data_IF_944872922155
#
_entry.id   IF_944872922155
#
_cell.length_a   1.000
_cell.length_b   1.000
_cell.length_c   1.000
_cell.angle_alpha   90.00
_cell.angle_beta   90.00
_cell.angle_gamma   90.00
#
_symmetry.space_group_name_H-M   'P 1'
#
loop_
_entity.id
_entity.type
_entity.pdbx_description
1 polymer ?
#
# COMPACT_ATOMS: atom_id res chain seq x y z
N UNK A 1 -12.11 -13.13 -2.83
CA UNK A 1 -12.53 -11.29 -3.15
C UNK A 1 -11.69 -10.93 -3.26
N UNK A 2 -10.88 -9.93 -4.16
CA UNK A 2 -9.53 -9.36 -4.16
C UNK A 2 -9.93 -7.93 -4.35
N UNK A 3 -9.51 -6.89 -3.00
CA UNK A 3 -9.41 -5.83 -2.98
C UNK A 3 -7.99 -5.26 -3.00
N UNK A 4 -8.06 -3.99 -3.92
CA UNK A 4 -6.94 -2.61 -3.96
C UNK A 4 -6.88 -1.78 -2.79
N UNK A 5 -6.02 -2.01 -1.87
CA UNK A 5 -5.64 -0.82 -1.05
C UNK A 5 -4.72 0.10 -1.27
N UNK A 6 -5.32 1.32 -0.83
CA UNK A 6 -4.62 2.40 -0.89
C UNK A 6 -3.90 2.53 0.10
N UNK A 7 -2.40 2.31 0.25
CA UNK A 7 -1.65 1.48 1.99
C UNK A 7 -0.61 2.51 2.02
N UNK A 8 -0.81 4.08 3.07
CA UNK A 8 0.23 4.63 3.35
C UNK A 8 1.75 3.87 3.96
N UNK A 9 1.62 2.69 4.51
CA UNK A 9 2.30 1.91 5.66
C UNK A 9 2.15 2.53 7.11
N UNK A 10 0.90 3.61 7.41
CA UNK A 10 0.59 3.74 8.63
C UNK A 10 -0.03 3.09 9.24
N UNK A 11 -0.30 3.02 10.46
CA UNK A 11 -0.88 2.30 11.52
C UNK A 11 -2.03 1.65 11.14
N UNK A 12 -3.07 2.81 10.65
CA UNK A 12 -4.85 2.78 10.61
C UNK A 12 -4.42 1.77 9.30
N UNK A 13 -3.78 2.05 8.24
CA UNK A 13 -3.80 1.33 6.72
C UNK A 13 -3.18 -0.24 6.85
N UNK A 14 -2.53 -0.29 8.03
CA UNK A 14 -2.00 -1.82 7.93
C UNK A 14 -3.23 -2.68 9.19
N UNK A 15 -3.76 -1.79 10.31
CA UNK A 15 -4.78 -2.68 10.78
C UNK A 15 -5.70 -2.93 9.73
N UNK A 16 -6.14 -2.19 9.18
CA UNK A 16 -7.50 -2.35 7.57
C UNK A 16 -7.09 -3.19 6.83
N UNK A 17 -5.55 -3.43 6.23
CA UNK A 17 -5.34 -4.75 5.90
C UNK A 17 -5.18 -6.20 6.38
N UNK A 18 -5.20 -6.39 7.74
CA UNK A 18 -5.52 -7.27 8.73
C UNK A 18 -7.46 -7.39 8.53
N UNK A 19 -7.93 -6.43 8.71
CA UNK A 19 -9.29 -7.08 9.07
C UNK A 19 -10.11 -7.14 7.37
N UNK A 20 -9.35 -6.83 6.40
CA UNK A 20 -10.05 -6.94 5.36
C UNK A 20 -9.50 -8.45 5.11
N UNK A 21 -8.25 -8.69 5.92
CA UNK A 21 -7.76 -10.23 5.17
C UNK A 21 -8.64 -11.38 6.25
N UNK A 22 -8.65 -10.85 7.62
CA UNK A 22 -9.49 -11.80 8.59
C UNK A 22 -10.71 -11.64 8.49
N UNK A 23 -11.45 -10.70 8.77
CA UNK A 23 -12.92 -10.46 8.84
C UNK A 23 -13.32 -11.06 6.87
N UNK A 24 -12.78 -10.62 6.01
CA UNK A 24 -13.50 -10.82 4.61
C UNK A 24 -13.07 -11.73 3.59
N UNK A 25 -12.00 -12.06 4.42
CA UNK A 25 -11.40 -13.62 3.83
C UNK A 25 -10.71 -12.79 2.44
N UNK A 26 -10.21 -11.98 2.23
CA UNK A 26 -10.13 -11.22 0.76
C UNK A 26 -8.59 -11.36 0.83
N UNK A 27 -8.09 -11.34 -0.75
CA UNK A 27 -7.04 -10.92 -0.80
C UNK A 27 -6.44 -9.99 -1.10
N UNK A 28 -5.60 -9.07 -0.53
CA UNK A 28 -5.29 -7.82 -0.79
C UNK A 28 -4.24 -7.42 -1.56
N UNK A 29 -3.96 -6.47 -2.28
CA UNK A 29 -3.47 -6.06 -3.19
C UNK A 29 -2.88 -4.68 -2.77
N UNK A 30 -2.07 -4.32 -2.09
CA UNK A 30 -1.37 -3.06 -1.19
C UNK A 30 -0.91 -2.42 -2.71
N UNK A 31 -1.04 -1.07 -2.43
CA UNK A 31 -0.63 0.34 -3.74
C UNK A 31 -0.31 1.64 -3.07
N UNK A 32 0.96 1.92 -2.86
CA UNK A 32 1.25 3.10 -2.44
C UNK A 32 2.09 4.30 -3.64
N UNK A 33 1.26 5.79 -3.84
CA UNK A 33 2.18 6.29 -4.39
C UNK A 33 3.27 7.26 -3.35
N UNK A 34 4.33 7.85 -3.62
CA UNK A 34 4.37 9.17 -3.39
C UNK A 34 4.33 10.20 -4.34
N UNK A 35 3.87 11.69 -3.65
CA UNK A 35 4.17 12.61 -4.51
C UNK A 35 4.81 14.08 -3.97
N UNK A 36 6.17 13.60 -3.96
CA UNK A 36 7.15 14.63 -3.27
C UNK A 36 7.79 14.48 -1.89
N UNK A 37 6.80 12.87 -1.34
CA UNK A 37 8.11 12.59 0.01
C UNK A 37 8.89 11.21 -0.41
N UNK A 38 10.08 10.99 0.25
CA UNK A 38 11.13 10.44 -0.12
C UNK A 38 10.74 9.22 -0.84
N UNK A 39 10.87 9.02 -2.05
CA UNK A 39 10.98 7.66 -2.21
C UNK A 39 11.07 6.59 -2.00
N UNK A 40 12.55 6.55 -1.05
CA UNK A 40 12.96 5.29 -0.32
C UNK A 40 11.66 4.62 0.35
N UNK A 41 10.44 5.65 1.22
CA UNK A 41 9.28 5.21 1.71
C UNK A 41 8.69 4.06 1.20
N UNK A 42 8.69 4.04 -0.41
CA UNK A 42 8.16 2.91 -0.96
C UNK A 42 8.46 1.91 -0.73
N UNK A 43 9.87 1.48 -0.21
CA UNK A 43 10.84 0.04 -0.02
C UNK A 43 10.19 -0.21 1.19
N UNK A 44 10.40 0.96 2.33
CA UNK A 44 9.43 0.48 3.68
C UNK A 44 8.20 0.24 3.92
N UNK A 45 7.34 0.65 3.24
CA UNK A 45 6.07 0.55 2.54
C UNK A 45 6.21 -1.13 2.28
N UNK A 46 6.86 -1.40 0.98
CA UNK A 46 6.25 -2.75 0.44
C UNK A 46 6.60 -3.88 1.29
N UNK A 47 8.02 -3.59 2.38
CA UNK A 47 8.42 -4.69 3.81
C UNK A 47 7.22 -4.58 4.30
N UNK A 48 6.49 -3.78 5.00
CA UNK A 48 5.35 -3.70 5.73
C UNK A 48 4.37 -4.63 4.77
N UNK A 49 4.23 -4.11 3.88
CA UNK A 49 2.83 -4.96 2.79
C UNK A 49 2.93 -5.91 2.85
N UNK A 50 4.34 -6.91 2.64
CA UNK A 50 4.69 -8.59 2.61
C UNK A 50 4.48 -8.91 3.83
N UNK A 51 5.06 -7.92 4.73
CA UNK A 51 4.86 -9.00 6.14
C UNK A 51 3.84 -9.01 6.81
N UNK A 52 2.79 -7.95 6.57
CA UNK A 52 1.50 -8.30 6.87
C UNK A 52 0.52 -9.19 5.97
N UNK A 53 1.46 -9.75 4.52
CA UNK A 53 0.54 -10.73 3.89
C UNK A 53 -0.21 -10.36 3.05
N UNK A 54 0.55 -9.12 2.82
CA UNK A 54 -0.47 -8.22 0.91
C UNK A 54 0.23 -9.67 -0.22
N UNK A 55 -0.94 -9.72 -1.08
CA UNK A 55 -0.70 -11.29 -2.06
C UNK A 55 0.19 -10.53 -3.21
N UNK A 56 0.17 -9.01 -3.45
CA UNK A 56 0.77 -8.32 -4.28
C UNK A 56 1.00 -7.12 -3.72
N UNK A 57 1.85 -6.09 -3.94
CA UNK A 57 2.48 -4.80 -3.84
C UNK A 57 2.91 -3.73 -4.62
N UNK A 58 2.06 -2.42 -5.15
CA UNK A 58 2.58 -1.79 -6.12
C UNK A 58 3.29 -0.38 -5.18
N UNK A 59 4.63 -0.07 -5.84
CA UNK A 59 5.24 1.09 -5.05
C UNK A 59 5.04 2.21 -6.55
N UNK A 60 4.49 3.40 -6.66
CA UNK A 60 4.73 4.41 -7.74
C UNK A 60 5.41 5.64 -7.04
N UNK A 61 6.37 6.03 -7.42
CA UNK A 61 6.53 7.54 -7.89
C UNK A 61 5.76 8.56 -8.78
N UNK A 62 5.03 9.04 -8.06
CA UNK A 62 3.50 9.93 -8.57
C UNK A 62 3.98 11.46 -8.73
N UNK A 63 5.62 11.90 -8.23
CA UNK A 63 5.36 12.76 -8.41
C UNK A 63 5.27 13.97 -9.15
N UNK A 64 5.61 13.41 -10.58
CA UNK A 64 5.67 14.25 -11.91
C UNK A 64 4.51 14.55 -12.38
N UNK A 65 3.53 13.22 -11.97
CA UNK A 65 2.11 13.56 -12.67
C UNK A 65 1.50 13.72 -11.53
N UNK A 66 1.58 14.04 -10.19
CA UNK A 66 0.94 15.49 -9.63
C UNK A 66 0.87 16.39 -9.77
N UNK A 67 2.12 17.09 -10.06
CA UNK A 67 2.78 18.25 -10.49
C UNK A 67 2.02 18.63 -11.92
N UNK A 68 2.11 17.96 -13.16
CA UNK A 68 1.88 18.01 -14.21
C UNK A 68 0.13 18.15 -14.38
N UNK A 69 -0.54 17.05 -13.41
CA UNK A 69 -2.03 17.03 -14.06
C UNK A 69 -3.06 17.59 -13.00
#
# INVERSE_FOLDING_TARGET
MKIALAFSGGLDTSVCLKILQDEYNAEVVTVAGVVGQDPEKLEKIRRKAENLGSVKYYGVDLTKEFVED
#
